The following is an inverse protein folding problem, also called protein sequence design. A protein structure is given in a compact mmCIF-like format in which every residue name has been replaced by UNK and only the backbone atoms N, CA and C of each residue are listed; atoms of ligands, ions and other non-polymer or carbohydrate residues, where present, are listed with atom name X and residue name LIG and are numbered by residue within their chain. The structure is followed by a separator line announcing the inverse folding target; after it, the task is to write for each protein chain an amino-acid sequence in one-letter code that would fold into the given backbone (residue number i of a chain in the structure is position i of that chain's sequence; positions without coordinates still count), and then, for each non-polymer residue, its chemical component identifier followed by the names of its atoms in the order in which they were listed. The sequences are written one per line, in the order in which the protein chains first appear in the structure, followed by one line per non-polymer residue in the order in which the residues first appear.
data_IF_468052277783
#
_entry.id   IF_468052277783
#
_cell.length_a   1.000
_cell.length_b   1.000
_cell.length_c   1.000
_cell.angle_alpha   90.00
_cell.angle_beta   90.00
_cell.angle_gamma   90.00
#
_symmetry.space_group_name_H-M   'P 1'
#
loop_
_entity.id
_entity.type
_entity.pdbx_description
1 polymer ?
#
# COMPACT_ATOMS: atom_id res chain seq x y z
N UNK A 1 -7.35 -23.64 -18.76
CA UNK A 1 -7.02 -23.94 -17.16
C UNK A 1 -8.36 -23.32 -16.32
N UNK A 2 -8.95 -24.42 -15.92
CA UNK A 2 -9.73 -23.44 -15.18
C UNK A 2 -9.79 -22.91 -13.66
N UNK A 3 -10.46 -21.79 -13.47
CA UNK A 3 -10.24 -20.67 -12.62
C UNK A 3 -9.85 -21.22 -10.90
N UNK A 4 -10.85 -22.33 -10.84
CA UNK A 4 -10.99 -23.37 -9.60
C UNK A 4 -9.40 -23.38 -9.46
N UNK A 5 -8.68 -24.34 -9.63
CA UNK A 5 -7.32 -24.34 -9.99
C UNK A 5 -6.26 -23.37 -9.55
N UNK A 6 -6.81 -22.30 -10.53
CA UNK A 6 -5.51 -21.56 -10.45
C UNK A 6 -5.29 -20.76 -9.30
N UNK A 7 -6.91 -20.84 -8.63
CA UNK A 7 -7.30 -19.47 -7.30
C UNK A 7 -6.49 -20.76 -6.05
N UNK A 8 -6.19 -22.03 -6.73
CA UNK A 8 -5.79 -22.79 -5.16
C UNK A 8 -4.35 -22.76 -5.35
N UNK A 9 -3.80 -22.68 -7.06
CA UNK A 9 -2.36 -22.38 -6.79
C UNK A 9 -1.80 -20.99 -7.08
N UNK A 10 -2.82 -20.20 -7.02
CA UNK A 10 -2.08 -18.95 -6.29
C UNK A 10 -1.99 -18.54 -4.88
N UNK A 11 -3.25 -19.07 -4.12
CA UNK A 11 -3.02 -19.33 -2.81
C UNK A 11 -1.94 -20.07 -2.07
N UNK A 12 -1.59 -21.09 -2.50
CA UNK A 12 -0.85 -22.43 -2.31
C UNK A 12 0.45 -21.53 -2.85
N UNK A 13 1.28 -20.77 -3.53
CA UNK A 13 1.96 -20.16 -4.06
C UNK A 13 2.21 -19.17 -3.33
N UNK A 14 1.25 -18.48 -2.74
CA UNK A 14 1.45 -17.02 -1.94
C UNK A 14 2.58 -17.72 -0.09
N UNK A 15 1.17 -18.64 0.17
CA UNK A 15 1.69 -19.28 1.71
C UNK A 15 2.95 -19.97 1.80
N UNK A 16 3.17 -20.73 0.69
CA UNK A 16 4.59 -21.40 0.49
C UNK A 16 5.83 -20.75 -0.87
N UNK A 17 5.79 -19.54 -0.45
CA UNK A 17 6.98 -18.85 -1.46
C UNK A 17 8.12 -18.66 -0.40
N UNK A 18 9.14 -18.86 -1.10
CA UNK A 18 10.77 -18.92 -0.34
C UNK A 18 11.16 -17.77 -1.20
N UNK A 19 12.07 -16.74 -0.83
CA UNK A 19 12.77 -15.87 -1.40
C UNK A 19 14.43 -16.47 -2.14
N UNK A 20 14.41 -17.83 -1.47
CA UNK A 20 15.89 -18.03 -1.97
C UNK A 20 15.81 -19.32 -3.07
N UNK A 21 14.63 -18.98 -3.88
CA UNK A 21 14.17 -20.28 -4.75
C UNK A 21 14.04 -19.53 -5.99
N UNK A 22 14.50 -20.51 -6.89
CA UNK A 22 15.03 -20.46 -8.41
C UNK A 22 13.68 -20.30 -8.90
N UNK A 23 12.62 -19.55 -9.29
CA UNK A 23 11.85 -19.75 -10.09
C UNK A 23 12.37 -19.10 -11.18
N UNK A 24 11.51 -20.06 -12.30
CA UNK A 24 12.13 -20.10 -13.43
C UNK A 24 11.40 -18.75 -14.33
N UNK A 25 11.35 -17.68 -14.01
CA UNK A 25 10.94 -16.65 -14.84
C UNK A 25 11.72 -15.56 -15.21
N UNK A 26 11.42 -14.77 -16.02
CA UNK A 26 12.20 -13.83 -16.51
C UNK A 26 12.09 -12.79 -15.94
N UNK A 27 12.76 -11.89 -14.83
CA UNK A 27 12.38 -10.62 -14.44
C UNK A 27 13.56 -9.28 -14.89
N UNK A 28 12.98 -8.52 -15.52
CA UNK A 28 13.55 -7.55 -16.16
C UNK A 28 13.70 -6.30 -15.55
N UNK A 29 14.45 -5.52 -15.58
CA UNK A 29 14.36 -4.30 -15.25
C UNK A 29 14.54 -3.63 -16.41
N UNK A 30 13.75 -2.40 -16.94
CA UNK A 30 13.10 -1.39 -17.79
C UNK A 30 12.77 -0.18 -17.47
N UNK A 31 12.90 0.28 -18.51
CA UNK A 31 12.90 2.09 -18.29
C UNK A 31 12.25 2.59 -19.25
N UNK A 32 11.45 3.87 -18.51
CA UNK A 32 10.49 4.59 -19.02
C UNK A 32 10.76 5.79 -18.59
N UNK A 33 10.41 6.90 -19.66
CA UNK A 33 10.26 8.25 -19.45
C UNK A 33 9.21 9.00 -19.15
N UNK A 34 8.94 9.38 -17.01
CA UNK A 34 7.86 10.02 -17.00
C UNK A 34 7.46 10.91 -17.14
N UNK A 35 6.54 11.57 -16.21
CA UNK A 35 6.03 12.69 -16.53
C UNK A 35 6.75 13.96 -17.00
N UNK A 36 8.17 13.95 -15.96
CA UNK A 36 8.84 15.26 -16.05
C UNK A 36 10.00 14.60 -16.96
N UNK A 37 10.29 14.08 -18.10
CA UNK A 37 11.38 13.21 -18.66
C UNK A 37 12.43 12.71 -18.44
N UNK A 38 12.32 12.34 -16.91
CA UNK A 38 13.39 11.64 -16.60
C UNK A 38 13.64 10.32 -16.89
N UNK A 39 14.45 9.48 -16.82
CA UNK A 39 14.39 7.87 -17.12
C UNK A 39 14.51 7.49 -15.65
N UNK A 40 12.89 6.66 -15.45
CA UNK A 40 12.46 5.71 -14.47
C UNK A 40 12.52 4.58 -14.56
N UNK A 41 13.29 3.13 -13.07
CA UNK A 41 13.07 1.94 -13.61
C UNK A 41 11.48 1.38 -13.54
N UNK A 42 11.04 0.51 -14.78
CA UNK A 42 9.89 -0.37 -13.53
C UNK A 42 10.83 -1.80 -13.98
N UNK A 43 9.68 -2.58 -13.22
CA UNK A 43 10.07 -4.37 -13.42
C UNK A 43 9.13 -5.14 -14.33
N UNK A 44 9.34 -5.51 -15.29
CA UNK A 44 8.87 -6.65 -16.06
C UNK A 44 8.63 -7.83 -15.33
N UNK A 45 7.97 -8.49 -15.45
CA UNK A 45 7.49 -10.30 -15.03
C UNK A 45 7.31 -11.17 -16.52
N UNK A 46 7.83 -11.90 -16.95
CA UNK A 46 7.23 -12.56 -18.23
C UNK A 46 7.26 -13.77 -17.98
N UNK A 47 5.90 -14.44 -18.07
CA UNK A 47 5.55 -15.80 -18.18
C UNK A 47 5.77 -16.62 -19.03
N UNK A 48 6.36 -18.05 -19.37
CA UNK A 48 6.99 -18.83 -20.53
C UNK A 48 5.82 -18.68 -21.00
N UNK A 49 4.50 -18.54 -20.89
CA UNK A 49 3.43 -18.84 -21.43
C UNK A 49 2.13 -17.71 -20.84
N UNK A 50 2.33 -16.34 -22.01
CA UNK A 50 1.60 -15.50 -21.49
C UNK A 50 0.27 -15.54 -21.90
N UNK A 51 -0.81 -15.46 -20.65
CA UNK A 51 -2.23 -15.29 -20.86
C UNK A 51 -2.87 -13.48 -20.92
N UNK A 52 -3.85 -13.47 -21.61
CA UNK A 52 -3.72 -12.20 -22.39
C UNK A 52 -4.25 -10.80 -21.44
N UNK A 53 -4.52 -10.86 -20.07
CA UNK A 53 -4.56 -10.11 -19.02
C UNK A 53 -3.36 -10.04 -18.45
N UNK A 54 -2.80 -8.70 -18.10
CA UNK A 54 -1.43 -8.43 -17.55
C UNK A 54 -2.07 -7.34 -16.14
N UNK A 55 -0.76 -7.72 -15.50
CA UNK A 55 -1.46 -6.53 -14.32
C UNK A 55 -0.28 -5.73 -14.17
N UNK A 56 -0.39 -4.79 -13.38
CA UNK A 56 -0.25 -3.21 -13.27
C UNK A 56 0.01 -3.27 -11.50
N UNK A 57 1.33 -3.68 -11.10
CA UNK A 57 1.23 -3.68 -9.17
C UNK A 57 1.67 -2.50 -8.71
N UNK A 58 1.28 -1.39 -8.49
CA UNK A 58 1.39 0.36 -7.71
C UNK A 58 1.85 -0.39 -6.22
N UNK A 59 2.93 0.45 -6.10
CA UNK A 59 3.70 0.28 -4.81
C UNK A 59 3.27 0.90 -3.51
N UNK A 60 3.15 0.30 -2.53
CA UNK A 60 2.76 1.63 -1.30
C UNK A 60 4.29 2.39 -1.43
N UNK A 61 3.81 3.60 -0.24
CA UNK A 61 5.65 3.93 0.36
C UNK A 61 6.26 2.83 0.76
N UNK A 62 7.95 2.79 0.03
CA UNK A 62 9.35 2.18 0.67
C UNK A 62 10.11 2.78 0.07
N UNK A 63 11.33 2.91 0.63
CA UNK A 63 12.53 3.43 0.30
C UNK A 63 13.03 2.20 -1.07
N UNK A 64 12.61 0.92 -0.59
CA UNK A 64 12.69 -0.31 -1.99
C UNK A 64 12.11 0.22 -3.03
N UNK A 65 11.28 0.57 -2.69
CA UNK A 65 10.14 0.85 -4.62
C UNK A 65 9.70 -0.20 -4.81
N UNK A 66 10.01 -0.60 -6.08
CA UNK A 66 10.16 -1.79 -7.15
C UNK A 66 10.61 -2.85 -6.83
N UNK A 67 11.25 -2.67 -6.01
CA UNK A 67 12.54 -4.04 -5.61
C UNK A 67 11.80 -4.36 -4.11
N UNK A 68 10.69 -3.58 -3.63
CA UNK A 68 9.72 -3.88 -2.59
C UNK A 68 9.71 -6.18 -2.86
N UNK A 69 10.50 -7.25 -1.50
CA UNK A 69 10.60 -8.14 -1.57
C UNK A 69 8.58 -8.36 -1.53
N UNK A 70 7.76 -8.37 -1.04
CA UNK A 70 6.63 -8.61 -0.95
C UNK A 70 5.96 -8.04 -2.50
N UNK A 71 6.54 -7.25 -3.30
CA UNK A 71 6.07 -7.32 -4.39
C UNK A 71 7.10 -8.27 -5.60
N UNK A 72 7.75 -8.32 -5.60
CA UNK A 72 8.65 -9.14 -6.33
C UNK A 72 8.01 -10.23 -5.87
N UNK A 73 8.09 -11.16 -4.96
CA UNK A 73 6.71 -12.40 -4.32
C UNK A 73 5.92 -11.81 -5.24
N UNK A 74 5.15 -11.24 -4.97
CA UNK A 74 3.52 -11.37 -5.95
C UNK A 74 3.62 -10.91 -7.27
N UNK A 75 4.62 -10.27 -7.92
CA UNK A 75 5.12 -10.32 -9.74
C UNK A 75 5.54 -11.36 -10.12
N UNK A 76 6.18 -12.39 -8.96
CA UNK A 76 6.54 -13.75 -9.20
C UNK A 76 5.69 -14.46 -9.71
N UNK A 77 4.76 -14.71 -8.43
CA UNK A 77 3.28 -16.03 -8.40
C UNK A 77 2.69 -15.50 -9.38
N UNK A 78 2.34 -14.53 -9.83
CA UNK A 78 1.31 -13.74 -10.33
C UNK A 78 1.58 -14.66 -12.36
N UNK A 79 3.37 -14.26 -12.10
CA UNK A 79 4.19 -14.60 -13.35
C UNK A 79 3.90 -16.38 -13.83
N UNK A 80 4.49 -16.70 -12.75
CA UNK A 80 4.58 -18.28 -12.82
C UNK A 80 3.08 -18.75 -12.68
N UNK A 81 1.70 -18.23 -12.91
CA UNK A 81 0.75 -18.71 -13.21
C UNK A 81 -0.33 -18.02 -14.55
N UNK A 82 1.10 -17.26 -15.54
CA UNK A 82 0.72 -16.62 -16.66
C UNK A 82 0.42 -15.49 -17.08
N UNK A 83 0.64 -14.98 -15.98
CA UNK A 83 0.38 -13.46 -16.56
C UNK A 83 1.54 -12.55 -16.52
N UNK A 84 1.72 -11.65 -17.29
CA UNK A 84 2.55 -10.40 -17.61
C UNK A 84 2.50 -9.62 -16.03
N UNK A 85 3.73 -9.25 -15.67
CA UNK A 85 3.23 -8.14 -14.58
C UNK A 85 4.38 -6.86 -14.62
N UNK A 86 3.83 -5.91 -14.44
CA UNK A 86 4.60 -4.35 -14.21
C UNK A 86 4.51 -3.73 -12.88
N UNK A 87 5.41 -3.55 -12.38
CA UNK A 87 5.93 -2.86 -11.29
C UNK A 87 6.52 -1.63 -11.73
N UNK A 88 5.69 -0.16 -11.54
CA UNK A 88 6.32 0.86 -11.70
C UNK A 88 7.19 1.20 -10.21
N UNK A 89 8.55 1.55 -10.52
CA UNK A 89 8.83 2.64 -9.87
C UNK A 89 8.28 4.04 -9.43
N UNK A 90 7.59 4.43 -8.19
CA UNK A 90 7.16 5.80 -8.55
C UNK A 90 7.92 6.92 -7.81
N UNK A 91 8.78 7.66 -7.93
CA UNK A 91 9.77 8.04 -8.04
C UNK A 91 9.67 8.89 -6.33
N UNK A 92 8.30 9.32 -6.12
CA UNK A 92 8.04 10.20 -4.82
C UNK A 92 7.78 9.37 -3.60
N UNK A 93 7.16 7.71 -3.89
CA UNK A 93 7.06 6.91 -3.05
C UNK A 93 8.13 6.00 -2.50
N UNK A 94 9.43 6.17 -3.75
CA UNK A 94 11.03 5.29 -3.19
C UNK A 94 11.68 6.42 -2.21
N UNK A 95 11.49 7.63 -1.93
CA UNK A 95 11.41 8.83 -0.95
C UNK A 95 10.80 9.25 0.12
N UNK A 96 9.97 8.53 0.07
CA UNK A 96 8.25 8.48 0.78
C UNK A 96 7.85 9.50 1.39
N UNK A 97 8.09 10.43 -0.08
CA UNK A 97 7.16 11.90 0.04
C UNK A 97 5.35 11.63 0.06
N UNK A 98 4.77 11.55 0.38
CA UNK A 98 3.11 11.37 0.49
C UNK A 98 2.54 12.82 0.48
N UNK A 99 2.07 12.42 -0.76
CA UNK A 99 1.31 13.83 -1.67
C UNK A 99 0.68 13.53 -2.50
N UNK A 100 -0.57 14.38 -3.20
CA UNK A 100 -1.52 14.25 -4.39
C UNK A 100 -0.86 14.16 -5.60
N UNK A 101 0.74 14.16 -5.87
CA UNK A 101 1.42 14.58 -7.22
C UNK A 101 1.33 12.52 -7.72
N UNK A 102 1.63 12.18 -6.53
CA UNK A 102 1.51 10.20 -6.54
C UNK A 102 0.67 9.99 -7.92
N UNK A 103 -0.39 10.82 -7.69
CA UNK A 103 -1.94 9.97 -8.59
C UNK A 103 -1.73 10.50 -9.75
N UNK A 104 -1.26 11.78 -10.00
CA UNK A 104 -0.45 12.10 -11.35
C UNK A 104 0.94 10.95 -12.05
N UNK A 105 1.77 10.54 -11.40
CA UNK A 105 2.74 9.52 -11.93
C UNK A 105 2.11 8.48 -12.26
N UNK A 106 1.15 7.75 -11.23
CA UNK A 106 0.60 6.61 -11.20
C UNK A 106 -0.41 6.84 -12.67
N UNK A 107 -1.35 7.74 -12.96
CA UNK A 107 -1.98 7.74 -13.98
C UNK A 107 -1.41 8.11 -15.39
N UNK A 108 -0.22 8.26 -15.42
CA UNK A 108 1.14 9.08 -16.01
C UNK A 108 1.10 7.39 -16.76
N UNK A 109 1.68 6.26 -15.60
CA UNK A 109 1.92 4.94 -16.10
C UNK A 109 1.54 4.13 -16.59
N UNK A 110 0.42 4.28 -16.42
CA UNK A 110 -0.88 3.68 -16.63
C UNK A 110 -1.34 3.74 -17.91
N UNK A 111 -0.90 4.83 -18.44
CA UNK A 111 -1.37 5.54 -19.88
C UNK A 111 -0.34 4.92 -20.72
N UNK A 112 0.71 4.89 -20.27
CA UNK A 112 2.79 5.00 -20.84
C UNK A 112 2.21 3.71 -21.14
N UNK A 113 2.08 2.72 -20.24
CA UNK A 113 2.41 0.84 -20.33
C UNK A 113 1.36 0.54 -21.72
N UNK A 114 -0.11 1.13 -21.39
CA UNK A 114 -0.95 0.37 -22.54
C UNK A 114 -0.61 1.06 -23.67
N UNK A 115 -0.21 1.99 -23.77
CA UNK A 115 -0.05 2.31 -25.26
C UNK A 115 1.40 1.88 -25.82
N UNK A 116 2.71 1.92 -24.87
CA UNK A 116 3.91 1.42 -25.47
C UNK A 116 3.71 0.22 -25.53
N UNK A 117 2.39 -0.70 -24.86
CA UNK A 117 2.48 -2.48 -25.20
C UNK A 117 1.55 -2.67 -25.95
N UNK A 118 0.62 -1.72 -26.41
CA UNK A 118 -0.79 -1.66 -27.51
C UNK A 118 -1.52 -3.17 -26.02
N UNK A 119 -1.95 -2.85 -25.21
CA UNK A 119 -2.52 -3.44 -24.60
C UNK A 119 -3.84 -2.86 -24.47
N UNK A 120 -5.42 -3.23 -24.50
CA UNK A 120 -6.31 -2.66 -24.46
C UNK A 120 -6.71 -2.56 -22.38
N UNK A 121 -7.31 -1.67 -22.21
CA UNK A 121 -7.34 -1.29 -20.86
C UNK A 121 -8.13 -2.34 -19.83
N UNK A 122 -9.33 -2.91 -21.00
CA UNK A 122 -9.92 -4.50 -20.50
C UNK A 122 -9.09 -5.72 -20.13
N UNK A 123 -7.85 -5.66 -21.10
CA UNK A 123 -6.81 -6.59 -20.50
C UNK A 123 -6.12 -6.25 -19.42
N UNK A 124 -6.04 -5.34 -18.57
CA UNK A 124 -5.20 -4.73 -17.40
C UNK A 124 -6.61 -5.30 -16.09
N UNK A 125 -5.21 -5.66 -15.11
CA UNK A 125 -5.94 -5.46 -13.79
C UNK A 125 -5.04 -4.81 -13.12
N UNK A 126 -5.67 -4.00 -12.47
CA UNK A 126 -4.68 -3.09 -11.36
C UNK A 126 -4.63 -3.79 -9.98
N UNK A 127 -3.14 -3.97 -9.18
CA UNK A 127 -3.52 -4.14 -7.61
C UNK A 127 -2.73 -3.11 -6.86
N UNK A 128 -2.94 -2.22 -5.87
CA UNK A 128 -2.94 -1.29 -4.84
C UNK A 128 -2.57 -1.75 -3.98
N UNK A 129 -0.97 -1.41 -3.44
CA UNK A 129 -0.70 -2.33 -1.94
C UNK A 129 -0.80 -0.80 -1.15
N UNK A 130 -1.26 -1.26 -0.03
CA UNK A 130 -0.99 0.12 0.96
C UNK A 130 -1.82 1.20 0.46
N UNK A 131 -0.95 2.44 0.70
CA UNK A 131 -1.29 3.87 0.16
C UNK A 131 -1.41 3.45 -1.11
N UNK A 132 -0.55 3.02 -1.96
CA UNK A 132 -0.79 3.00 -3.58
C UNK A 132 -2.53 2.38 -3.69
N UNK A 133 -3.22 1.36 -2.90
CA UNK A 133 -4.33 0.81 -2.74
C UNK A 133 -5.44 1.93 -3.77
N UNK A 134 -5.48 3.16 -2.55
CA UNK A 134 -6.44 4.42 -2.94
C UNK A 134 -6.07 5.26 -3.89
N UNK A 135 -4.53 5.18 -4.02
CA UNK A 135 -4.07 6.09 -5.39
C UNK A 135 -4.14 5.38 -6.75
N UNK A 136 -4.41 3.99 -6.67
CA UNK A 136 -5.01 3.60 -7.79
C UNK A 136 -6.28 4.29 -7.94
N UNK A 137 -7.52 4.01 -7.23
CA UNK A 137 -8.70 3.88 -7.42
C UNK A 137 -9.04 5.49 -7.54
N UNK A 138 -8.12 6.62 -7.12
CA UNK A 138 -8.03 7.89 -7.53
C UNK A 138 -7.76 8.45 -9.14
N UNK A 139 -7.05 7.47 -9.46
CA UNK A 139 -6.57 7.74 -11.01
C UNK A 139 -7.93 7.87 -11.65
N UNK A 140 -9.26 7.06 -11.69
CA UNK A 140 -10.34 6.82 -12.37
C UNK A 140 -11.42 7.69 -11.59
N UNK A 141 -11.19 8.53 -10.36
CA UNK A 141 -12.04 9.77 -9.96
C UNK A 141 -12.35 10.86 -11.81
N UNK A 142 -10.73 10.97 -12.67
CA UNK A 142 -10.54 11.75 -13.69
C UNK A 142 -11.37 11.10 -14.90
N UNK A 143 -12.23 11.78 -15.04
CA UNK A 143 -13.77 11.70 -16.57
C UNK A 143 -12.76 11.19 -17.35
N UNK A 144 -11.23 11.45 -17.67
CA UNK A 144 -10.52 11.65 -18.71
C UNK A 144 -10.53 9.22 -19.40
N UNK A 145 -10.75 9.26 -17.73
CA UNK A 145 -10.49 7.54 -17.85
C UNK A 145 -11.85 6.40 -17.79
N UNK A 146 -12.59 7.39 -18.20
CA UNK A 146 -13.87 6.47 -18.05
C UNK A 146 -14.25 5.90 -19.15
N UNK A 147 -13.38 5.90 -20.24
CA UNK A 147 -13.58 4.98 -21.55
C UNK A 147 -12.74 4.32 -21.68
N UNK A 148 -11.22 4.01 -20.34
CA UNK A 148 -10.20 3.48 -19.72
C UNK A 148 -9.64 2.82 -19.48
N UNK A 149 -11.24 2.39 -18.51
CA UNK A 149 -10.77 1.65 -16.77
C UNK A 149 -10.10 0.39 -17.19
N UNK A 150 -9.41 0.07 -16.39
CA UNK A 150 -8.94 -1.76 -16.12
C UNK A 150 -9.90 -2.71 -15.95
N UNK A 151 -9.97 -3.80 -16.44
CA UNK A 151 -10.98 -5.02 -16.04
C UNK A 151 -11.62 -4.85 -14.91
N UNK A 152 -10.35 -4.74 -13.76
CA UNK A 152 -10.18 -5.30 -12.20
C UNK A 152 -9.53 -4.71 -11.72
N UNK A 153 -9.52 -3.98 -10.00
CA UNK A 153 -8.84 -3.55 -9.06
C UNK A 153 -8.89 -4.25 -7.81
N UNK A 154 -7.52 -4.61 -7.37
CA UNK A 154 -7.20 -5.27 -6.56
C UNK A 154 -6.65 -4.51 -5.64
N UNK A 155 -7.17 -4.02 -4.02
CA UNK A 155 -6.34 -3.73 -3.36
C UNK A 155 -5.75 -4.24 -2.00
N UNK A 156 -4.94 -3.73 -1.39
CA UNK A 156 -4.57 -4.86 -0.54
C UNK A 156 -3.81 -3.90 0.80
N UNK A 157 -4.45 -3.86 2.02
CA UNK A 157 -3.85 -3.37 3.19
C UNK A 157 -3.99 -1.58 3.28
N UNK A 158 -5.34 -1.30 2.34
CA UNK A 158 -5.99 0.37 1.93
C UNK A 158 -6.46 0.91 2.67
N UNK A 159 -6.43 1.98 3.04
CA UNK A 159 -7.54 2.85 3.67
C UNK A 159 -8.52 3.79 3.19
N UNK A 160 -8.88 4.39 3.41
CA UNK A 160 -10.50 5.41 2.97
C UNK A 160 -9.86 5.79 3.32
N UNK A 161 -9.61 7.03 4.49
CA UNK A 161 -9.61 7.96 4.97
C UNK A 161 -8.20 8.54 5.49
N UNK A 162 -7.54 9.46 4.86
CA UNK A 162 -6.08 9.56 5.27
C UNK A 162 -6.07 9.68 6.23
N UNK A 163 -6.89 10.59 7.26
CA UNK A 163 -7.29 11.54 8.76
C UNK A 163 -7.45 9.95 9.67
N UNK A 164 -8.12 9.58 9.35
CA UNK A 164 -8.62 8.36 10.50
C UNK A 164 -7.41 7.15 10.33
N UNK A 165 -7.07 6.88 9.18
CA UNK A 165 -5.56 6.06 9.15
C UNK A 165 -3.95 6.79 10.18
N UNK A 166 -4.32 8.03 10.18
CA UNK A 166 -2.85 8.92 10.97
C UNK A 166 -3.81 8.78 12.33
N UNK A 167 -4.83 8.96 12.46
CA UNK A 167 -5.49 8.79 13.82
C UNK A 167 -5.09 7.26 14.66
N UNK A 168 -5.41 6.52 13.92
CA UNK A 168 -5.02 5.04 14.32
C UNK A 168 -3.51 4.91 14.40
N UNK A 169 -2.43 5.51 13.79
CA UNK A 169 -1.36 5.43 14.36
C UNK A 169 -0.59 6.28 14.97
N UNK A 170 -1.82 7.21 15.90
CA UNK A 170 -1.56 8.10 17.15
C UNK A 170 -2.35 7.30 18.34
N UNK A 171 -2.48 6.42 18.13
CA UNK A 171 -3.87 5.94 19.37
C UNK A 171 -3.95 4.70 19.26
N UNK A 172 -3.72 3.61 18.58
CA UNK A 172 -3.96 2.12 18.15
C UNK A 172 -5.18 1.72 18.04
N UNK A 173 -6.11 2.98 18.20
CA UNK A 173 -7.58 2.51 18.43
C UNK A 173 -8.51 2.01 17.16
N UNK A 174 -9.09 1.10 17.01
CA UNK A 174 -10.38 0.81 16.32
C UNK A 174 -11.50 0.74 17.05
N UNK A 175 -12.35 1.93 16.28
CA UNK A 175 -13.95 1.83 17.00
C UNK A 175 -14.74 0.62 15.53
N UNK A 176 -15.10 -0.31 16.04
CA UNK A 176 -16.45 -0.63 15.31
C UNK A 176 -17.67 -1.10 16.51
N UNK A 177 -18.53 -0.15 16.08
CA UNK A 177 -20.14 -0.37 16.37
C UNK A 177 -19.97 0.94 17.91
N UNK A 178 -20.25 -0.18 18.78
CA UNK A 178 -19.52 0.01 20.53
C UNK A 178 -18.58 -0.60 21.32
N UNK A 179 -17.71 -1.05 20.24
CA UNK A 179 -16.41 -1.90 21.15
C UNK A 179 -15.36 -0.86 20.41
N UNK A 180 -14.64 -1.09 21.33
CA UNK A 180 -12.71 -0.41 21.26
C UNK A 180 -12.16 -1.50 21.27
N UNK A 181 -10.93 -1.66 19.55
CA UNK A 181 -10.02 -3.07 20.12
C UNK A 181 -8.78 -1.73 19.96
N UNK A 182 -7.88 -2.25 20.74
CA UNK A 182 -6.63 -2.10 20.92
C UNK A 182 -5.67 -2.61 19.86
N UNK A 183 -5.13 -1.60 18.93
CA UNK A 183 -3.88 -2.49 18.02
C UNK A 183 -2.51 -1.42 18.45
N UNK A 184 -1.19 -2.24 19.32
CA UNK A 184 0.04 -1.37 18.91
C UNK A 184 0.25 -0.71 17.60
N UNK A 185 0.21 -0.04 16.68
CA UNK A 185 0.63 0.72 15.85
C UNK A 185 1.68 0.61 15.37
N UNK A 186 2.27 0.75 14.53
CA UNK A 186 3.59 -0.19 14.09
C UNK A 186 4.26 1.24 13.85
N UNK A 187 5.84 1.27 14.47
CA UNK A 187 6.40 2.86 14.82
C UNK A 187 6.99 3.65 13.32
N UNK A 188 7.10 2.93 12.20
CA UNK A 188 7.20 3.21 10.84
C UNK A 188 6.18 4.24 10.46
N UNK A 189 5.05 4.42 10.87
CA UNK A 189 3.83 5.07 10.75
C UNK A 189 3.99 6.71 10.61
N UNK A 190 4.84 6.69 12.23
CA UNK A 190 5.15 8.16 13.07
C UNK A 190 6.04 8.35 12.41
N UNK A 191 7.37 7.73 12.35
CA UNK A 191 8.41 8.23 11.17
C UNK A 191 7.76 8.67 10.32
N UNK A 192 7.08 8.21 9.37
CA UNK A 192 6.46 8.58 8.05
C UNK A 192 6.05 10.03 7.77
N UNK A 193 4.60 9.79 8.71
CA UNK A 193 4.20 11.23 9.08
C UNK A 193 4.77 12.55 9.35
N UNK A 194 6.01 12.36 10.56
CA UNK A 194 6.80 13.40 10.86
C UNK A 194 7.58 13.61 9.64
N UNK A 195 8.47 12.92 9.01
CA UNK A 195 9.21 13.19 8.10
C UNK A 195 8.51 13.84 6.54
N UNK A 196 6.96 13.60 6.22
CA UNK A 196 6.18 14.34 5.76
C UNK A 196 5.72 15.82 6.29
N UNK A 197 5.32 15.86 7.24
CA UNK A 197 4.26 17.02 7.85
C UNK A 197 4.80 17.97 8.75
N UNK A 198 5.68 17.55 9.39
CA UNK A 198 6.36 18.46 10.89
C UNK A 198 7.04 19.26 10.72
N UNK A 199 7.64 19.77 8.72
CA UNK A 199 8.47 21.26 8.80
C UNK A 199 6.69 22.15 8.72
N UNK A 200 5.71 21.73 8.50
CA UNK A 200 4.55 22.22 8.30
C UNK A 200 3.70 23.26 9.30
N UNK A 201 4.40 22.76 10.87
CA UNK A 201 3.62 23.05 12.21
C UNK A 201 5.21 24.30 12.36
N UNK A 202 4.80 25.62 13.43
CA UNK A 202 5.49 26.71 14.29
C UNK A 202 6.49 25.51 15.52
N UNK A 203 6.70 25.64 15.29
CA UNK A 203 7.92 25.32 17.20
C UNK A 203 8.94 25.67 17.02
N UNK A 204 9.79 25.55 18.56
CA UNK A 204 11.01 25.96 18.74
C UNK A 204 12.40 24.84 18.64
N UNK A 205 12.03 24.35 17.87
CA UNK A 205 12.83 22.91 17.61
C UNK A 205 13.35 23.50 16.28
N UNK A 206 14.33 22.91 15.90
CA UNK A 206 14.73 22.35 14.68
C UNK A 206 14.15 21.59 13.91
N UNK A 207 13.39 21.81 13.54
CA UNK A 207 12.74 20.55 12.37
C UNK A 207 13.60 20.06 11.50
N UNK A 208 14.49 21.09 10.76
CA UNK A 208 15.45 20.91 9.70
C UNK A 208 16.26 20.13 10.27
N UNK A 209 17.34 19.51 11.33
CA UNK A 209 17.81 18.78 11.75
C UNK A 209 17.10 17.58 12.04
N UNK A 210 15.72 17.28 13.02
CA UNK A 210 14.95 16.51 13.13
C UNK A 210 14.78 15.76 12.21
N UNK A 211 14.36 16.20 10.77
CA UNK A 211 14.22 15.62 9.44
C UNK A 211 15.59 14.79 9.26
N UNK A 212 15.89 15.48 9.11
CA UNK A 212 17.53 14.57 8.52
C UNK A 212 17.72 13.36 9.47
N UNK A 213 17.31 13.32 10.98
CA UNK A 213 17.83 11.69 11.57
C UNK A 213 16.42 10.98 11.36
N UNK A 214 15.26 11.43 10.81
CA UNK A 214 14.33 10.64 10.18
C UNK A 214 14.81 10.28 8.43
N UNK A 215 15.14 11.30 7.64
CA UNK A 215 15.88 10.69 6.34
C UNK A 215 16.33 9.47 6.65
N UNK A 216 17.24 9.31 7.27
CA UNK A 216 18.73 8.54 7.47
C UNK A 216 17.82 7.07 8.70
N UNK A 217 17.16 7.37 9.26
CA UNK A 217 16.08 6.20 9.79
C UNK A 217 15.21 5.47 8.45
N UNK A 218 14.83 6.03 7.51
CA UNK A 218 13.53 5.90 6.23
C UNK A 218 14.65 4.88 5.33
N UNK A 219 15.87 5.79 5.49
CA UNK A 219 17.24 4.52 4.48
C UNK A 219 17.90 3.79 5.25
N UNK A 220 17.38 2.90 6.55
CA UNK A 220 17.78 1.89 7.44
C UNK A 220 19.64 2.46 7.76
N UNK A 221 19.90 3.75 7.76
CA UNK A 221 21.60 3.86 7.97
C UNK A 221 21.29 4.33 9.20
N UNK A 222 21.27 3.18 10.31
CA UNK A 222 21.68 3.49 11.69
C UNK A 222 22.67 4.18 12.07
N UNK A 223 23.95 4.16 11.27
CA UNK A 223 25.16 4.75 11.89
C UNK A 223 24.80 6.09 11.38
N UNK A 224 24.63 6.42 10.35
CA UNK A 224 24.35 7.92 10.01
C UNK A 224 22.83 8.96 11.49
N UNK A 225 21.73 7.59 12.05
CA UNK A 225 20.85 7.95 12.70
C UNK A 225 21.61 8.68 14.12
N UNK A 226 22.32 7.47 14.44
CA UNK A 226 23.10 7.71 15.62
C UNK A 226 24.30 9.15 15.59
N UNK A 227 24.68 9.16 14.59
CA UNK A 227 25.52 10.91 14.12
C UNK A 227 24.94 12.10 14.32
N UNK A 228 23.41 11.60 13.77
CA UNK A 228 22.80 12.98 13.62
C UNK A 228 21.88 13.11 15.00
N UNK A 229 21.49 12.19 15.76
CA UNK A 229 20.91 12.10 17.11
C UNK A 229 21.79 12.87 18.08
N UNK A 230 23.15 12.83 17.50
CA UNK A 230 24.07 12.93 18.69
C UNK A 230 24.43 14.70 18.74
N UNK A 231 23.71 15.32 17.67
CA UNK A 231 24.03 16.88 17.01
C UNK A 231 22.85 17.52 17.42
N UNK A 232 21.72 16.96 17.40
CA UNK A 232 20.39 17.80 18.67
C UNK A 232 20.87 18.03 19.94
N UNK A 233 19.99 19.22 20.43
CA UNK A 233 19.78 19.49 21.68
C UNK A 233 18.66 18.65 22.37
N UNK A 234 19.00 18.48 23.69
CA UNK A 234 18.20 17.60 24.40
C UNK A 234 17.28 17.52 24.33
N UNK A 235 16.31 18.35 23.95
CA UNK A 235 15.05 18.75 23.75
C UNK A 235 14.51 18.13 22.51
N UNK A 236 15.44 18.38 21.40
CA UNK A 236 14.88 17.93 19.59
C UNK A 236 15.40 16.15 19.83
N UNK A 237 16.72 15.78 20.69
CA UNK A 237 16.66 14.13 20.79
C UNK A 237 15.91 13.14 21.69
N UNK A 238 15.05 13.98 22.53
CA UNK A 238 14.07 13.41 23.40
C UNK A 238 12.58 13.55 22.08
N UNK A 239 12.10 14.43 21.57
CA UNK A 239 11.16 14.47 21.02
C UNK A 239 11.65 13.44 19.67
N UNK A 240 12.40 13.34 18.84
CA UNK A 240 12.93 12.63 17.89
C UNK A 240 13.29 11.21 18.32
N UNK A 241 13.53 11.01 19.45
CA UNK A 241 13.61 9.34 20.24
C UNK A 241 12.39 9.12 20.22
N UNK A 242 11.15 9.77 20.93
CA UNK A 242 9.97 9.55 20.80
C UNK A 242 9.45 9.28 19.61
N UNK A 243 9.40 9.53 18.37
CA UNK A 243 8.84 9.89 17.14
C UNK A 243 9.82 8.23 16.62
N UNK A 244 10.55 8.11 16.66
CA UNK A 244 11.71 6.78 16.45
C UNK A 244 11.19 5.61 17.12
N UNK A 245 10.31 5.54 18.05
CA UNK A 245 9.72 4.58 18.82
C UNK A 245 8.95 4.39 19.09
N UNK A 246 7.84 4.85 18.36
CA UNK A 246 6.50 5.80 18.64
C UNK A 246 5.81 6.00 19.68
N UNK A 247 6.56 6.54 21.09
CA UNK A 247 6.18 7.12 22.36
C UNK A 247 5.43 8.32 22.10
N UNK A 248 4.13 8.07 22.15
CA UNK A 248 3.15 8.98 21.97
C UNK A 248 2.41 9.70 23.65
N UNK A 249 3.11 10.97 23.81
CA UNK A 249 2.56 11.92 24.76
C UNK A 249 1.94 12.95 24.11
N UNK A 250 1.38 13.87 25.15
CA UNK A 250 0.86 15.23 25.05
C UNK A 250 1.54 15.55 24.53
N UNK A 251 2.62 15.64 24.49
CA UNK A 251 3.70 16.97 23.34
C UNK A 251 3.54 16.44 21.71
N UNK A 252 3.72 14.68 21.95
CA UNK A 252 3.55 14.13 20.32
C UNK A 252 2.16 14.60 19.77
N UNK A 253 1.08 14.12 20.68
CA UNK A 253 -0.16 14.41 20.06
C UNK A 253 -0.34 16.07 19.43
N UNK A 254 -0.03 16.63 20.46
CA UNK A 254 -0.12 18.10 19.99
C UNK A 254 0.50 18.20 18.64
N UNK A 255 1.55 17.82 18.28
CA UNK A 255 2.00 17.92 17.34
C UNK A 255 1.55 17.32 15.98
N UNK A 256 1.31 16.18 16.29
CA UNK A 256 0.25 15.37 15.25
C UNK A 256 -1.01 16.12 14.68
N UNK A 257 -1.81 16.80 16.05
CA UNK A 257 -2.68 17.01 15.87
C UNK A 257 -2.81 18.50 14.76
N UNK A 258 -1.71 19.72 14.97
CA UNK A 258 -0.93 20.40 14.13
C UNK A 258 -1.17 19.85 13.04
N UNK A 259 -0.24 18.71 13.01
CA UNK A 259 0.54 18.87 11.40
C UNK A 259 -1.10 18.21 10.50
N UNK A 260 -1.95 17.27 11.54
CA UNK A 260 -3.30 17.35 10.60
C UNK A 260 -3.61 18.55 9.93
N UNK A 261 -4.05 19.40 11.04
CA UNK A 261 -4.91 20.82 10.99
C UNK A 261 -4.59 21.59 10.09
N UNK A 262 -2.96 21.68 9.66
CA UNK A 262 -2.54 22.50 9.20
C UNK A 262 -2.67 21.77 7.59
N UNK A 263 -2.44 20.60 7.45
CA UNK A 263 -2.51 19.91 6.16
C UNK A 263 -3.56 19.41 5.68
N UNK A 264 -4.90 19.43 6.24
CA UNK A 264 -6.00 19.40 6.54
C UNK A 264 -6.90 19.11 4.80
N UNK A 265 -6.59 20.12 3.91
CA UNK A 265 -6.81 20.18 2.44
C UNK A 265 -6.25 19.02 1.80
N UNK A 266 -4.77 19.10 1.90
CA UNK A 266 -3.42 17.95 1.17
C UNK A 266 -4.28 16.26 1.88
N UNK A 267 -3.90 16.28 2.99
CA UNK A 267 -4.75 15.50 3.45
C UNK A 267 -6.16 14.55 3.02
N UNK A 268 -6.99 15.53 2.84
CA UNK A 268 -8.14 15.22 2.18
C UNK A 268 -8.10 14.77 1.11
N UNK A 269 -7.49 15.20 0.19
CA UNK A 269 -7.03 14.74 -1.33
C UNK A 269 -6.58 13.41 -1.81
N UNK A 270 -5.95 13.06 -0.34
CA UNK A 270 -5.22 11.47 -0.17
C UNK A 270 -6.24 10.96 -0.15
N UNK A 271 -7.36 10.82 0.77
CA UNK A 271 -8.74 10.44 1.41
C UNK A 271 -9.10 9.81 -0.02
N UNK A 272 -10.34 8.75 -0.16
CA UNK A 272 -11.35 8.49 -1.09
C UNK A 272 -12.33 10.18 -0.76
N UNK A 273 -12.75 10.28 -2.22
CA UNK A 273 -13.83 11.17 -2.45
C UNK A 273 -15.14 11.24 -1.27
N UNK A 274 -15.38 11.96 -0.57
CA UNK A 274 -17.11 11.76 -0.11
C UNK A 274 -17.79 11.25 -1.15
N UNK A 275 -17.25 11.48 -2.51
CA UNK A 275 -18.66 11.32 -3.20
C UNK A 275 -18.34 9.91 -3.93
N UNK A 276 -19.10 8.48 -4.22
CA UNK A 276 -19.01 7.53 -4.57
C UNK A 276 -18.04 7.65 -6.13
N UNK A 277 -17.04 6.84 -5.55
CA UNK A 277 -16.18 6.51 -6.56
C UNK A 277 -16.61 6.33 -7.75
N UNK A 278 -15.88 7.19 -9.17
CA UNK A 278 -15.93 6.58 -10.30
C UNK A 278 -15.50 5.58 -10.95
N UNK A 279 -15.76 4.93 -10.47
CA UNK A 279 -15.01 3.17 -10.51
C UNK A 279 -16.32 2.14 -11.15
N UNK A 280 -15.25 2.39 -12.43
CA UNK A 280 -17.20 1.10 -13.57
C UNK A 280 -15.91 -0.20 -13.48
N UNK A 281 -15.24 -0.61 -12.72
CA UNK A 281 -14.36 -2.26 -12.58
C UNK A 281 -14.76 -2.40 -11.44
N UNK A 282 -14.58 -3.15 -11.55
CA UNK A 282 -14.62 -4.52 -10.08
C UNK A 282 -13.59 -4.33 -9.53
N UNK A 283 -14.00 -3.94 -8.20
CA UNK A 283 -13.13 -3.96 -7.32
C UNK A 283 -12.77 -5.19 -6.28
N UNK A 284 -11.63 -5.40 -5.79
CA UNK A 284 -11.66 -6.33 -4.68
C UNK A 284 -10.74 -5.77 -3.83
N UNK A 285 -11.31 -6.15 -2.29
CA UNK A 285 -10.37 -5.07 -1.40
C UNK A 285 -10.00 -6.55 -0.63
N UNK A 286 -8.20 -6.80 -0.15
CA UNK A 286 -8.37 -7.89 1.03
C UNK A 286 -7.64 -7.08 2.45
N UNK A 287 -7.64 -7.40 3.02
CA UNK A 287 -7.42 -6.99 4.09
C UNK A 287 -6.69 -7.46 5.57
N UNK A 288 -5.78 -7.40 6.21
CA UNK A 288 -5.52 -8.07 7.44
C UNK A 288 -6.15 -7.76 8.10
N UNK A 289 -6.96 -8.53 9.61
CA UNK A 289 -7.31 -8.06 11.06
C UNK A 289 -6.59 -7.35 11.69
N UNK A 290 -5.24 -8.07 11.42
CA UNK A 290 -4.13 -7.58 12.30
C UNK A 290 -3.64 -6.33 11.88
N UNK A 291 -3.70 -5.84 10.61
CA UNK A 291 -2.82 -4.61 10.27
C UNK A 291 -2.56 -3.87 11.11
N UNK A 292 -1.59 -3.85 11.59
CA UNK A 292 -1.28 -2.28 13.11
C UNK A 292 -0.18 -0.98 12.03
N UNK A 293 -0.79 -1.03 10.40
CA UNK A 293 -0.20 0.14 10.15
C UNK A 293 -1.50 1.14 9.32
N UNK A 294 -2.57 0.27 8.86
CA UNK A 294 -3.74 0.62 8.85
C UNK A 294 -4.57 0.13 9.00
N UNK A 295 -5.86 0.64 9.80
CA UNK A 295 -6.90 -0.46 10.46
C UNK A 295 -7.91 -0.92 9.00
N UNK A 296 -8.30 -2.30 9.51
CA UNK A 296 -9.26 -2.77 8.29
C UNK A 296 -10.68 -2.22 8.11
N UNK A 297 -10.70 -1.51 9.10
CA UNK A 297 -12.27 -1.11 9.54
C UNK A 297 -12.17 0.34 8.14
N UNK A 298 -10.77 0.75 7.53
CA UNK A 298 -10.63 1.67 6.49
C UNK A 298 -11.23 0.87 5.35
N UNK A 299 -11.08 -0.56 5.06
CA UNK A 299 -11.50 -1.29 3.75
C UNK A 299 -12.58 -1.61 3.72
N UNK A 300 -13.04 -1.51 5.09
CA UNK A 300 -14.73 -1.77 5.07
C UNK A 300 -15.82 -0.88 4.86
N UNK A 301 -14.96 0.77 5.39
CA UNK A 301 -15.50 2.12 4.76
C UNK A 301 -14.97 2.05 3.62
N UNK A 302 -13.93 1.74 2.89
CA UNK A 302 -14.01 2.24 1.49
C UNK A 302 -15.03 1.44 0.88
N UNK A 303 -15.37 0.36 0.70
CA UNK A 303 -16.38 -0.39 0.51
C UNK A 303 -17.64 0.10 0.14
N UNK A 304 -17.65 0.80 1.21
CA UNK A 304 -19.30 1.60 1.11
C UNK A 304 -19.23 2.76 -0.36
N UNK A 305 -18.42 3.46 -0.42
CA UNK A 305 -17.81 3.93 -1.82
C UNK A 305 -17.78 3.85 -3.19
N UNK A 306 -17.79 1.81 -3.41
CA UNK A 306 -17.36 1.59 -4.30
C UNK A 306 -18.85 0.93 -5.13
N UNK A 307 -19.58 0.55 -6.23
CA UNK A 307 -20.78 -0.16 -6.39
C UNK A 307 -20.47 -1.11 -6.53
N UNK A 308 -19.40 -2.23 -7.38
CA UNK A 308 -19.28 -3.41 -7.70
C UNK A 308 -17.73 -3.60 -6.69
N UNK A 309 -17.85 -4.01 -5.47
CA UNK A 309 -16.75 -4.57 -4.73
C UNK A 309 -16.96 -5.86 -3.78
N UNK A 310 -15.78 -6.30 -4.00
CA UNK A 310 -15.59 -7.73 -2.83
C UNK A 310 -14.91 -7.36 -1.45
N UNK A 311 -14.72 -8.08 -0.43
CA UNK A 311 -14.04 -7.33 0.89
C UNK A 311 -14.15 -9.06 1.47
N UNK A 312 -12.18 -9.11 1.77
CA UNK A 312 -12.07 -9.86 2.22
C UNK A 312 -11.34 -9.69 3.09
N UNK A 313 -11.43 -10.02 4.99
CA UNK A 313 -11.21 -9.53 5.61
C UNK A 313 -10.28 -10.52 6.55
N UNK A 314 -9.07 -11.48 6.26
CA UNK A 314 -8.38 -12.35 6.61
C UNK A 314 -7.88 -12.53 8.18
N UNK A 315 -7.83 -13.30 8.73
CA UNK A 315 -7.63 -13.54 10.59
C UNK A 315 -6.58 -14.51 10.35
N UNK A 316 -5.53 -14.72 9.67
CA UNK A 316 -4.81 -15.51 9.48
C UNK A 316 -3.58 -15.50 10.54
N UNK A 317 -3.49 -14.17 10.59
CA UNK A 317 -2.28 -13.91 11.63
C UNK A 317 -2.14 -12.96 12.69
N UNK A 318 -3.37 -13.32 13.30
CA UNK A 318 -3.62 -12.67 14.68
C UNK A 318 -2.66 -12.96 15.70
N UNK A 319 -2.20 -11.74 16.17
CA UNK A 319 -1.49 -11.89 17.43
C UNK A 319 -1.99 -12.37 18.78
N UNK A 320 -1.43 -13.09 19.08
CA UNK A 320 -1.81 -14.05 20.46
C UNK A 320 -2.40 -13.39 21.58
N UNK A 321 -2.67 -11.68 21.52
CA UNK A 321 -3.32 -11.00 22.57
C UNK A 321 -4.87 -11.17 22.59
N UNK A 322 -5.57 -10.98 21.44
CA UNK A 322 -6.92 -10.84 20.90
C UNK A 322 -7.28 -12.11 20.57
N UNK A 323 -7.13 -13.25 20.30
CA UNK A 323 -7.75 -14.50 20.43
C UNK A 323 -6.64 -15.92 20.32
N UNK A 324 -6.79 -16.60 21.21
CA UNK A 324 -5.75 -18.17 21.62
C UNK A 324 -6.19 -18.84 20.28
N UNK A 325 -6.47 -18.57 19.07
CA UNK A 325 -6.52 -19.00 18.03
C UNK A 325 -5.06 -19.27 16.99
N UNK A 326 -4.59 -19.80 17.81
CA UNK A 326 -3.28 -21.31 17.36
C UNK A 326 -4.19 -22.25 16.68
N UNK A 327 -5.41 -22.31 16.43
CA UNK A 327 -6.38 -23.76 16.45
C UNK A 327 -6.30 -24.16 14.66
N UNK A 328 -5.39 -25.26 14.20
CA UNK A 328 -5.78 -25.18 13.14
C UNK A 328 -6.28 -25.14 12.23
N UNK A 329 -7.50 -25.97 12.59
CA UNK A 329 -8.92 -25.78 11.90
C UNK A 329 -9.32 -24.40 11.95
N UNK A 330 -9.18 -23.57 12.72
CA UNK A 330 -9.23 -22.04 12.13
C UNK A 330 -8.47 -21.87 10.93
N UNK A 331 -7.06 -21.91 11.27
CA UNK A 331 -6.40 -21.64 10.04
C UNK A 331 -6.76 -21.72 8.55
N UNK A 332 -6.98 -23.55 8.72
CA UNK A 332 -7.48 -24.14 7.32
C UNK A 332 -8.79 -23.88 6.97
N UNK A 333 -9.71 -23.54 8.27
CA UNK A 333 -11.02 -22.33 7.08
C UNK A 333 -10.92 -20.82 6.75
N UNK A 334 -10.20 -20.30 7.05
CA UNK A 334 -9.46 -19.19 6.82
C UNK A 334 -8.39 -19.01 5.37
N UNK A 335 -7.63 -20.14 5.42
CA UNK A 335 -7.56 -20.69 3.82
C UNK A 335 -8.54 -20.68 2.62
N UNK A 336 -9.54 -21.64 3.17
CA UNK A 336 -10.91 -21.95 2.33
C UNK A 336 -11.43 -20.76 2.20
N UNK A 337 -11.44 -19.82 2.80
CA UNK A 337 -12.26 -18.36 2.60
C UNK A 337 -11.72 -17.71 1.84
N UNK A 338 -10.37 -17.43 1.69
CA UNK A 338 -9.18 -16.90 0.94
C UNK A 338 -9.33 -17.47 -0.34
N UNK A 339 -8.99 -18.89 -0.61
CA UNK A 339 -9.28 -19.37 -1.95
C UNK A 339 -10.62 -19.01 -2.72
N UNK A 340 -11.57 -18.91 -1.89
CA UNK A 340 -13.36 -18.44 -2.46
C UNK A 340 -12.79 -16.88 -3.07
N UNK A 341 -12.16 -16.47 -2.43
CA UNK A 341 -12.23 -14.53 -2.23
C UNK A 341 -11.09 -15.02 -3.79
N UNK A 342 -10.53 -15.61 -3.69
CA UNK A 342 -9.12 -15.74 -5.02
C UNK A 342 -10.00 -16.34 -6.21
N UNK A 343 -10.68 -17.02 -5.99
CA UNK A 343 -11.57 -17.60 -7.17
C UNK A 343 -12.29 -16.53 -7.80
N UNK A 344 -13.04 -16.07 -6.75
CA UNK A 344 -14.24 -14.92 -7.37
C UNK A 344 -13.16 -14.08 -8.34
N UNK A 345 -11.82 -13.15 -7.83
CA UNK A 345 -11.30 -12.95 -8.50
C UNK A 345 -10.54 -13.19 -9.88
N UNK A 346 -10.13 -14.43 -9.97
CA UNK A 346 -9.55 -15.21 -11.13
C UNK A 346 -10.54 -15.07 -12.09
N UNK A 347 -11.91 -15.79 -11.55
CA UNK A 347 -12.71 -16.08 -12.28
C UNK A 347 -13.50 -14.86 -12.80
N UNK A 348 -13.54 -13.95 -12.48
CA UNK A 348 -14.08 -12.45 -12.98
C UNK A 348 -12.75 -12.15 -14.04
N UNK A 349 -11.24 -12.34 -13.61
CA UNK A 349 -10.79 -12.06 -14.66
C UNK A 349 -9.78 -12.93 -16.06
N UNK A 350 -10.62 -14.29 -15.86
CA UNK A 350 -10.34 -15.27 -17.24
C UNK A 350 -11.69 -15.19 -17.72
N UNK A 351 -13.37 -14.71 -16.99
CA UNK A 351 -13.99 -14.75 -18.44
C UNK A 351 -13.81 -13.37 -19.15
#
# INVERSE_FOLDING_TARGET
MNSFFLSIKLVFSLLSYKKDNKYKIKILDRYYLDRHKNKVVYKTFIPSKPRKLNFIIYPGASPTAESHPGLIMLGTILSKIGYNVYIPRIPLLKKLIINEEVIKDFSFFYNWIINEKHIKSSNIGLIGISFGGVMTLKIFENKSFVSHQPKSIFTYGTYNNFKSALDFLSSGLIKIDRKEIKISPHPWGLVVMFYNYFHSINTNLNVKKINKVLEYQIQDNTKQVKIFLDKLSDNEKKVTNKILNCNIDNEILGYISLMININRKSLNKLSSSNDKYNVNSKVFIFHGANDNMIPYTESLDLSKNIKDVEVFISYLYEHKEIANNNNPLFKFLEIIKMIKFVYSYISYNEN
#
